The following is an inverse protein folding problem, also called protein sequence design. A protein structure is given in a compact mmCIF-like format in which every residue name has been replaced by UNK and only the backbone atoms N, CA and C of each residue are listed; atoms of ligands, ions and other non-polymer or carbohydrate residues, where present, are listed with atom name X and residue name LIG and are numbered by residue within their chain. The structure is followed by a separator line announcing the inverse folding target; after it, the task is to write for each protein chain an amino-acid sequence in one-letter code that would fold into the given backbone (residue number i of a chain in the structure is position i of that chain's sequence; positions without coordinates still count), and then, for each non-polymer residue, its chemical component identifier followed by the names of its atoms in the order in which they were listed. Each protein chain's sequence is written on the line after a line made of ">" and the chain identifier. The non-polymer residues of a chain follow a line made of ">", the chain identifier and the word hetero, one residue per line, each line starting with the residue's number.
data_IF_809581796458
#
_entry.id   IF_809581796458
#
_cell.length_a   1.000
_cell.length_b   1.000
_cell.length_c   1.000
_cell.angle_alpha   90.00
_cell.angle_beta   90.00
_cell.angle_gamma   90.00
#
_symmetry.space_group_name_H-M   'P 1'
#
loop_
_entity.id
_entity.type
_entity.pdbx_description
1 polymer ?
#
# COMPACT_ATOMS: atom_id res chain seq x y z
N UNK A 1 -78.35 -65.27 -73.36
CA UNK A 1 -78.63 -66.31 -73.19
C UNK A 1 -76.99 -66.59 -72.37
N UNK A 2 -77.04 -66.74 -71.32
CA UNK A 2 -75.60 -67.68 -70.12
C UNK A 2 -75.06 -66.42 -69.88
N UNK A 3 -74.44 -65.83 -68.87
CA UNK A 3 -74.14 -66.70 -67.76
C UNK A 3 -72.92 -66.61 -67.84
N UNK A 4 -71.46 -65.61 -66.92
CA UNK A 4 -71.77 -66.36 -65.21
C UNK A 4 -71.59 -64.95 -64.32
N UNK A 5 -71.71 -64.81 -63.41
CA UNK A 5 -72.10 -63.79 -62.68
C UNK A 5 -70.93 -64.40 -61.17
N UNK A 6 -69.77 -62.61 -60.91
CA UNK A 6 -68.78 -62.60 -60.37
C UNK A 6 -69.22 -61.16 -59.62
N UNK A 7 -70.65 -61.07 -58.62
CA UNK A 7 -70.14 -59.83 -57.41
C UNK A 7 -69.08 -59.81 -56.44
N UNK A 8 -69.09 -58.46 -55.60
CA UNK A 8 -69.37 -57.39 -55.80
C UNK A 8 -68.62 -56.19 -54.99
N UNK A 9 -67.88 -54.81 -55.07
CA UNK A 9 -68.25 -53.89 -54.03
C UNK A 9 -67.34 -52.73 -54.92
N UNK A 10 -67.82 -51.49 -54.82
CA UNK A 10 -67.45 -50.60 -55.38
C UNK A 10 -66.83 -49.53 -54.19
N UNK A 11 -65.15 -48.90 -54.33
CA UNK A 11 -64.89 -48.57 -53.18
C UNK A 11 -63.78 -47.57 -53.86
N UNK A 12 -63.61 -46.14 -53.06
CA UNK A 12 -63.26 -44.70 -53.55
C UNK A 12 -61.68 -45.10 -52.42
N UNK A 13 -60.74 -45.28 -53.01
CA UNK A 13 -58.74 -45.07 -52.33
C UNK A 13 -58.58 -43.84 -52.27
N UNK A 14 -59.35 -43.37 -51.16
CA UNK A 14 -58.51 -41.95 -50.80
C UNK A 14 -57.45 -42.40 -49.74
N UNK A 15 -56.48 -42.09 -50.40
CA UNK A 15 -55.06 -42.36 -49.16
C UNK A 15 -54.74 -41.62 -48.11
N UNK A 16 -55.76 -42.26 -47.25
CA UNK A 16 -55.34 -41.19 -45.69
C UNK A 16 -53.81 -41.28 -45.24
N UNK A 17 -52.97 -40.17 -45.45
CA UNK A 17 -51.52 -40.19 -45.09
C UNK A 17 -52.06 -39.99 -42.95
N UNK A 18 -51.69 -40.72 -42.33
CA UNK A 18 -52.15 -41.13 -41.15
C UNK A 18 -51.29 -39.72 -40.10
N UNK A 19 -51.80 -38.96 -39.55
CA UNK A 19 -51.04 -38.06 -38.82
C UNK A 19 -50.70 -38.74 -37.53
N UNK A 20 -49.46 -38.88 -37.13
CA UNK A 20 -48.49 -39.33 -36.00
C UNK A 20 -48.97 -38.58 -35.09
N UNK A 21 -49.84 -38.93 -34.24
CA UNK A 21 -50.35 -38.17 -32.84
C UNK A 21 -49.18 -38.79 -31.68
N UNK A 22 -47.93 -38.41 -31.41
CA UNK A 22 -47.10 -38.22 -30.41
C UNK A 22 -47.92 -38.19 -29.46
N UNK A 23 -47.51 -39.61 -28.55
CA UNK A 23 -48.35 -39.07 -26.88
C UNK A 23 -47.53 -38.27 -26.28
N UNK A 24 -48.40 -37.37 -25.68
CA UNK A 24 -48.11 -36.46 -24.41
C UNK A 24 -46.58 -37.12 -23.53
N UNK A 25 -45.57 -36.43 -23.77
CA UNK A 25 -44.42 -36.98 -22.88
C UNK A 25 -44.97 -36.55 -21.37
N UNK A 26 -44.67 -38.11 -20.58
CA UNK A 26 -45.25 -37.50 -19.33
C UNK A 26 -43.39 -36.67 -18.73
N UNK A 27 -43.47 -36.02 -18.37
CA UNK A 27 -43.08 -34.90 -16.87
C UNK A 27 -42.58 -36.71 -16.32
N UNK A 28 -41.57 -37.01 -16.62
CA UNK A 28 -40.27 -37.76 -15.54
C UNK A 28 -40.12 -37.24 -14.73
N UNK A 29 -40.44 -37.79 -13.33
CA UNK A 29 -39.66 -37.30 -12.15
C UNK A 29 -37.89 -37.16 -11.76
N UNK A 30 -37.70 -35.91 -10.91
CA UNK A 30 -36.20 -36.42 -10.83
C UNK A 30 -35.23 -37.66 -10.88
N UNK A 31 -34.36 -36.86 -12.29
CA UNK A 31 -33.44 -38.73 -12.38
C UNK A 31 -31.96 -38.42 -11.98
N UNK A 32 -31.27 -39.04 -11.96
CA UNK A 32 -29.90 -39.00 -11.22
C UNK A 32 -29.29 -39.72 -12.51
N UNK A 33 -28.32 -38.76 -12.53
CA UNK A 33 -27.17 -39.16 -13.63
C UNK A 33 -25.70 -40.05 -12.62
N UNK A 34 -25.34 -40.79 -12.91
CA UNK A 34 -24.33 -41.51 -12.14
C UNK A 34 -23.58 -42.31 -13.60
N UNK A 35 -22.17 -42.44 -12.84
CA UNK A 35 -21.15 -43.43 -13.55
C UNK A 35 -19.95 -42.66 -13.31
N UNK A 36 -18.92 -43.71 -13.05
CA UNK A 36 -18.03 -43.84 -13.33
C UNK A 36 -17.15 -43.87 -14.26
N UNK A 37 -16.42 -42.70 -14.74
CA UNK A 37 -15.59 -42.66 -16.08
C UNK A 37 -14.46 -41.59 -15.96
N UNK A 38 -13.62 -42.05 -17.09
CA UNK A 38 -12.47 -41.19 -17.31
C UNK A 38 -12.48 -39.60 -18.04
N UNK A 39 -13.91 -38.97 -18.27
CA UNK A 39 -13.89 -38.42 -18.77
C UNK A 39 -15.49 -36.95 -18.40
N UNK A 40 -16.93 -37.63 -18.56
CA UNK A 40 -17.96 -37.24 -18.04
C UNK A 40 -19.06 -37.65 -18.22
N UNK A 41 -19.58 -37.77 -17.07
CA UNK A 41 -21.41 -38.29 -17.00
C UNK A 41 -22.07 -37.81 -17.65
N UNK A 42 -22.11 -36.27 -17.89
CA UNK A 42 -23.13 -35.77 -18.58
C UNK A 42 -22.46 -34.60 -19.78
N UNK A 43 -22.57 -34.06 -20.77
CA UNK A 43 -22.22 -33.26 -21.45
C UNK A 43 -23.21 -32.67 -21.67
N UNK A 44 -22.92 -31.10 -22.08
CA UNK A 44 -23.80 -30.56 -22.48
C UNK A 44 -23.35 -29.52 -23.60
N UNK A 45 -23.40 -29.53 -24.98
CA UNK A 45 -22.95 -28.52 -25.89
C UNK A 45 -23.98 -27.45 -26.52
N UNK A 46 -23.61 -26.24 -26.46
CA UNK A 46 -24.28 -25.56 -26.33
C UNK A 46 -23.40 -24.52 -27.91
N UNK A 47 -24.31 -24.46 -29.37
CA UNK A 47 -23.26 -23.56 -30.12
C UNK A 47 -24.09 -22.22 -30.43
N UNK A 48 -25.42 -21.94 -30.14
CA UNK A 48 -25.85 -20.64 -30.39
C UNK A 48 -26.09 -19.93 -29.03
N UNK A 49 -26.86 -18.45 -28.98
CA UNK A 49 -26.92 -17.72 -28.39
C UNK A 49 -28.23 -17.97 -26.90
N UNK A 50 -27.81 -19.04 -26.46
CA UNK A 50 -28.71 -19.41 -25.56
C UNK A 50 -28.14 -20.40 -24.16
N UNK A 51 -28.43 -20.49 -22.95
CA UNK A 51 -28.15 -21.33 -21.74
C UNK A 51 -27.76 -22.78 -22.30
N UNK A 52 -26.45 -23.35 -22.15
CA UNK A 52 -26.18 -24.70 -22.11
C UNK A 52 -26.87 -25.36 -21.03
N UNK A 53 -26.94 -24.94 -19.60
CA UNK A 53 -27.85 -25.57 -18.56
C UNK A 53 -28.39 -24.29 -18.20
N UNK A 54 -29.84 -24.16 -18.06
CA UNK A 54 -30.59 -23.33 -17.04
C UNK A 54 -30.79 -24.17 -16.01
N UNK A 55 -29.92 -23.91 -14.44
CA UNK A 55 -31.30 -24.44 -13.38
C UNK A 55 -31.85 -22.91 -12.63
N UNK A 56 -32.65 -23.18 -11.98
CA UNK A 56 -33.58 -21.89 -11.35
C UNK A 56 -33.94 -22.72 -9.83
N UNK A 57 -33.93 -21.71 -8.65
CA UNK A 57 -35.04 -22.41 -7.69
C UNK A 57 -35.52 -21.65 -7.01
N UNK A 58 -37.16 -21.06 -7.26
CA UNK A 58 -38.11 -19.79 -7.18
C UNK A 58 -38.29 -20.12 -5.64
N UNK A 59 -37.47 -21.03 -4.88
CA UNK A 59 -37.90 -21.13 -3.34
C UNK A 59 -37.05 -20.54 -2.21
N UNK A 60 -38.04 -19.72 -1.30
CA UNK A 60 -37.70 -19.22 -0.07
C UNK A 60 -37.17 -20.03 0.82
N UNK A 61 -37.41 -20.99 1.12
CA UNK A 61 -36.66 -22.50 2.34
C UNK A 61 -35.56 -22.69 1.74
N UNK A 62 -35.12 -22.31 1.21
CA UNK A 62 -33.66 -22.76 0.94
C UNK A 62 -33.26 -24.04 -0.49
N UNK A 63 -32.98 -23.96 -1.00
CA UNK A 63 -31.00 -24.47 -1.73
C UNK A 63 -30.97 -23.87 -3.48
N UNK A 64 -29.49 -24.07 -3.06
CA UNK A 64 -28.47 -23.53 -4.85
C UNK A 64 -29.26 -24.20 -5.38
N UNK A 65 -29.69 -23.53 -6.76
CA UNK A 65 -30.24 -23.76 -8.00
C UNK A 65 -28.75 -24.63 -8.56
N UNK A 66 -27.81 -24.75 -8.32
CA UNK A 66 -26.58 -25.61 -8.76
C UNK A 66 -25.44 -26.06 -7.66
N UNK A 67 -25.20 -27.00 -6.94
CA UNK A 67 -24.13 -27.08 -5.90
C UNK A 67 -23.08 -28.00 -6.41
N UNK A 68 -21.88 -27.37 -6.49
CA UNK A 68 -20.43 -28.35 -7.12
C UNK A 68 -19.64 -28.54 -5.97
N UNK A 69 -19.47 -30.00 -5.49
CA UNK A 69 -18.82 -30.35 -4.60
C UNK A 69 -17.68 -31.54 -4.76
N UNK A 70 -16.36 -31.34 -4.18
CA UNK A 70 -15.15 -32.12 -4.61
C UNK A 70 -15.20 -32.85 -2.85
N UNK A 71 -15.00 -34.11 -2.92
CA UNK A 71 -15.67 -34.59 -1.13
C UNK A 71 -13.89 -35.39 -0.95
N UNK A 72 -13.36 -35.64 -1.98
CA UNK A 72 -12.16 -35.87 -1.76
C UNK A 72 -11.04 -34.79 -0.69
N UNK A 73 -10.59 -36.08 0.00
CA UNK A 73 -9.71 -35.21 1.37
C UNK A 73 -8.08 -35.40 0.71
N UNK A 74 -7.99 -35.64 0.00
CA UNK A 74 -6.30 -35.48 -0.79
C UNK A 74 -6.45 -35.14 -2.36
N UNK A 75 -5.70 -35.21 -2.96
CA UNK A 75 -5.07 -34.78 -4.70
C UNK A 75 -5.75 -33.58 -4.95
N UNK A 76 -5.71 -33.74 -6.54
CA UNK A 76 -6.45 -31.98 -7.28
C UNK A 76 -7.29 -31.99 -7.38
N UNK A 77 -8.45 -31.63 -6.54
CA UNK A 77 -10.12 -31.81 -6.99
C UNK A 77 -10.72 -30.23 -7.17
N UNK A 78 -11.63 -29.92 -7.63
CA UNK A 78 -12.36 -28.83 -7.78
C UNK A 78 -13.83 -29.27 -7.87
N UNK A 79 -14.34 -28.48 -6.91
CA UNK A 79 -15.98 -28.44 -6.59
C UNK A 79 -16.93 -27.66 -8.15
N UNK A 80 -15.80 -27.06 -8.55
CA UNK A 80 -16.93 -26.09 -9.78
C UNK A 80 -15.67 -25.50 -10.59
N UNK A 81 -15.25 -25.25 -11.49
CA UNK A 81 -14.77 -24.67 -12.81
C UNK A 81 -15.17 -24.24 -14.15
N UNK A 82 -15.05 -22.67 -13.68
CA UNK A 82 -15.31 -22.05 -14.69
C UNK A 82 -14.23 -21.65 -15.96
N UNK A 83 -13.97 -21.54 -17.34
CA UNK A 83 -13.31 -21.43 -17.86
C UNK A 83 -14.17 -20.50 -19.00
N UNK A 84 -13.52 -19.63 -19.36
CA UNK A 84 -13.51 -18.62 -20.37
C UNK A 84 -12.15 -18.94 -21.25
N UNK A 85 -12.26 -19.02 -23.12
CA UNK A 85 -11.52 -18.16 -23.95
C UNK A 85 -11.66 -17.45 -24.72
N UNK A 86 -12.50 -16.16 -24.29
CA UNK A 86 -12.94 -15.09 -25.25
C UNK A 86 -11.79 -14.32 -24.33
N UNK A 87 -11.38 -13.29 -25.40
CA UNK A 87 -11.02 -12.02 -24.76
C UNK A 87 -11.79 -10.84 -24.22
N UNK A 88 -13.17 -11.27 -23.62
CA UNK A 88 -13.88 -10.29 -23.03
C UNK A 88 -14.77 -11.41 -22.30
N UNK A 89 -14.20 -12.44 -22.17
CA UNK A 89 -15.55 -13.58 -21.47
C UNK A 89 -15.21 -13.80 -20.00
N UNK A 90 -16.26 -13.81 -19.06
CA UNK A 90 -16.26 -13.98 -17.99
C UNK A 90 -16.18 -15.67 -17.45
N UNK A 91 -15.49 -16.15 -16.21
CA UNK A 91 -14.89 -17.38 -16.32
C UNK A 91 -16.16 -18.03 -15.36
N UNK A 92 -16.19 -17.28 -13.94
CA UNK A 92 -17.10 -17.59 -13.18
C UNK A 92 -17.53 -16.02 -12.98
N UNK A 93 -18.91 -15.74 -12.90
CA UNK A 93 -19.73 -14.52 -12.63
C UNK A 93 -20.70 -14.90 -11.21
N UNK A 94 -20.13 -14.46 -9.81
CA UNK A 94 -21.35 -14.27 -8.78
C UNK A 94 -22.23 -12.77 -9.00
N UNK A 95 -23.39 -12.52 -9.28
CA UNK A 95 -24.07 -11.46 -8.81
C UNK A 95 -24.90 -11.69 -7.56
N UNK A 96 -25.59 -10.29 -7.42
CA UNK A 96 -26.44 -9.92 -6.23
C UNK A 96 -27.29 -8.84 -6.67
N UNK A 97 -28.99 -9.11 -7.33
CA UNK A 97 -29.03 -8.13 -7.72
C UNK A 97 -30.05 -7.08 -6.61
N UNK A 98 -30.37 -7.54 -5.41
CA UNK A 98 -30.69 -7.35 -4.08
C UNK A 98 -30.43 -5.38 -4.04
N UNK A 99 -31.21 -4.42 -4.14
CA UNK A 99 -30.96 -3.28 -3.78
C UNK A 99 -31.18 -2.78 -2.44
N UNK A 100 -31.44 -3.75 -1.15
CA UNK A 100 -31.60 -2.96 0.22
C UNK A 100 -31.32 -4.65 1.19
N UNK A 101 -30.51 -4.48 2.22
CA UNK A 101 -30.00 -5.83 3.01
C UNK A 101 -28.67 -6.20 2.57
N UNK A 102 -28.56 -6.96 3.36
CA UNK A 102 -26.77 -8.09 3.42
C UNK A 102 -26.33 -8.77 2.89
N UNK A 103 -26.48 -8.31 1.39
CA UNK A 103 -26.35 -8.96 0.07
C UNK A 103 -25.18 -9.11 -0.36
N UNK A 104 -24.68 -10.60 -0.22
CA UNK A 104 -23.18 -11.35 -0.94
C UNK A 104 -23.82 -11.39 -2.42
N UNK A 105 -22.70 -11.29 -3.44
CA UNK A 105 -22.66 -11.73 -4.66
C UNK A 105 -21.86 -12.80 -4.96
N UNK A 106 -21.08 -12.83 -4.34
CA UNK A 106 -19.86 -14.45 -3.73
C UNK A 106 -19.04 -14.06 -2.48
N UNK A 107 -19.05 -15.50 -1.49
CA UNK A 107 -18.31 -15.26 -0.60
C UNK A 107 -17.03 -16.76 -0.77
N UNK A 108 -15.91 -16.65 -0.24
CA UNK A 108 -14.80 -17.51 -0.63
C UNK A 108 -14.21 -17.99 0.74
N UNK A 109 -14.17 -18.55 1.72
CA UNK A 109 -14.13 -19.45 2.66
C UNK A 109 -12.37 -20.34 2.92
N UNK A 110 -11.75 -20.56 4.05
CA UNK A 110 -10.92 -21.51 4.28
C UNK A 110 -10.70 -21.44 5.35
N UNK A 111 -11.05 -22.80 5.64
CA UNK A 111 -11.13 -23.28 7.58
C UNK A 111 -9.88 -23.72 8.09
N UNK A 112 -8.79 -23.94 6.83
CA UNK A 112 -7.01 -24.57 7.11
C UNK A 112 -6.19 -23.29 7.47
N UNK A 113 -5.77 -24.21 8.53
CA UNK A 113 -4.81 -23.56 9.12
C UNK A 113 -3.51 -23.04 8.32
N UNK A 114 -3.72 -23.62 6.93
CA UNK A 114 -2.85 -22.59 6.11
C UNK A 114 -3.71 -22.10 4.94
N UNK A 115 -4.81 -21.88 5.02
CA UNK A 115 -6.07 -21.50 4.06
C UNK A 115 -5.76 -20.18 3.27
N UNK A 116 -6.16 -20.41 2.22
CA UNK A 116 -6.04 -19.32 0.96
C UNK A 116 -7.95 -19.06 0.82
N UNK A 117 -8.36 -17.80 0.58
CA UNK A 117 -9.47 -17.55 1.05
C UNK A 117 -10.18 -17.29 -0.87
N UNK A 118 -9.31 -16.47 -1.02
CA UNK A 118 -9.44 -16.31 -2.19
C UNK A 118 -7.72 -16.00 -3.23
N UNK A 119 -7.20 -16.41 -4.20
CA UNK A 119 -6.26 -16.00 -5.25
C UNK A 119 -6.50 -15.37 -6.49
N UNK A 120 -6.49 -14.21 -6.56
CA UNK A 120 -6.29 -13.46 -7.91
C UNK A 120 -4.94 -13.57 -8.30
N UNK A 121 -4.24 -14.35 -9.46
CA UNK A 121 -3.61 -14.12 -10.42
C UNK A 121 -3.51 -14.22 -11.92
N UNK A 122 -3.04 -13.35 -12.18
CA UNK A 122 -3.02 -13.04 -13.90
C UNK A 122 -1.43 -12.96 -14.25
N UNK A 123 -1.25 -13.99 -15.01
CA UNK A 123 0.17 -14.35 -15.25
C UNK A 123 0.54 -13.98 -16.88
N UNK A 124 0.26 -13.28 -17.07
CA UNK A 124 0.88 -12.31 -18.98
C UNK A 124 1.74 -12.22 -18.90
N UNK A 125 2.74 -12.71 -19.43
CA UNK A 125 4.31 -12.27 -19.57
C UNK A 125 4.44 -10.50 -20.73
N UNK A 126 3.35 -9.99 -20.65
CA UNK A 126 3.45 -8.82 -21.07
C UNK A 126 1.69 -7.92 -20.76
N UNK A 127 1.49 -6.80 -21.04
CA UNK A 127 0.15 -5.86 -21.21
C UNK A 127 -0.02 -5.76 -19.65
N UNK A 128 -1.00 -5.19 -19.60
CA UNK A 128 -1.52 -4.67 -18.17
C UNK A 128 -2.19 -5.75 -17.30
N UNK A 129 -1.95 -5.99 -16.32
CA UNK A 129 -2.61 -7.34 -15.57
C UNK A 129 -3.52 -6.69 -14.37
N UNK A 130 -4.26 -7.18 -14.02
CA UNK A 130 -4.80 -7.24 -12.33
C UNK A 130 -4.94 -8.53 -11.82
N UNK A 131 -4.78 -8.76 -10.88
CA UNK A 131 -4.61 -10.16 -10.05
C UNK A 131 -6.39 -10.06 -9.13
N UNK A 132 -6.54 -8.79 -8.27
CA UNK A 132 -7.79 -8.58 -7.69
C UNK A 132 -8.37 -7.36 -7.80
N UNK A 133 -9.67 -6.81 -8.29
CA UNK A 133 -9.70 -5.50 -8.55
C UNK A 133 -10.78 -5.16 -7.60
N UNK A 134 -10.67 -4.60 -6.27
CA UNK A 134 -12.16 -4.45 -5.58
C UNK A 134 -12.27 -2.41 -6.69
N UNK A 135 -13.59 -2.79 -6.53
CA UNK A 135 -13.97 -1.23 -7.09
C UNK A 135 -15.67 -1.39 -6.42
N UNK A 136 -16.04 0.10 -5.74
CA UNK A 136 -17.07 0.79 -5.27
C UNK A 136 -17.42 1.82 -5.64
N UNK A 137 -18.75 2.16 -6.65
CA UNK A 137 -18.69 3.36 -6.89
C UNK A 137 -20.16 4.01 -6.37
N UNK A 138 -20.25 3.77 -4.92
CA UNK A 138 -20.95 4.47 -3.92
C UNK A 138 -20.43 5.46 -3.70
N UNK A 139 -20.67 6.65 -3.26
CA UNK A 139 -20.00 7.88 -2.23
C UNK A 139 -19.62 7.25 -1.06
N UNK A 140 -20.14 6.47 -0.29
CA UNK A 140 -19.62 5.45 1.05
C UNK A 140 -18.97 4.00 0.67
N UNK A 141 -18.21 4.12 -0.80
CA UNK A 141 -17.67 2.76 -0.98
C UNK A 141 -16.38 2.26 -0.46
N UNK A 142 -16.23 0.98 -0.38
CA UNK A 142 -15.26 0.76 -0.20
C UNK A 142 -15.03 -0.67 -1.18
N UNK A 143 -14.02 -0.14 -1.78
CA UNK A 143 -13.31 -1.21 -2.93
C UNK A 143 -12.67 -2.18 -2.44
N UNK A 144 -12.16 -2.26 -1.35
CA UNK A 144 -11.08 -3.86 -0.46
C UNK A 144 -11.48 -3.47 1.22
N UNK A 145 -11.91 -4.13 2.01
CA UNK A 145 -11.45 -4.38 3.40
C UNK A 145 -10.91 -5.76 3.82
N UNK A 146 -9.82 -5.23 4.34
CA UNK A 146 -8.79 -5.91 4.80
C UNK A 146 -9.08 -6.46 6.70
N UNK A 147 -10.33 -6.59 7.13
CA UNK A 147 -10.46 -7.43 8.38
C UNK A 147 -9.66 -8.30 9.08
N UNK A 148 -9.02 -8.13 9.70
CA UNK A 148 -8.33 -9.37 11.07
C UNK A 148 -8.96 -8.59 12.69
N UNK A 149 -9.07 -10.32 12.81
CA UNK A 149 -9.44 -9.89 14.42
C UNK A 149 -8.50 -11.32 14.47
N UNK A 150 -8.16 -11.73 15.94
CA UNK A 150 -7.19 -12.26 16.61
C UNK A 150 -8.59 -12.97 18.16
N UNK A 151 -8.68 -13.35 17.75
CA UNK A 151 -9.49 -13.89 19.11
C UNK A 151 -8.81 -14.30 20.46
N UNK A 152 -7.49 -14.36 20.12
CA UNK A 152 -6.46 -14.94 21.24
C UNK A 152 -6.19 -13.79 22.27
N UNK A 153 -7.30 -13.59 23.48
CA UNK A 153 -6.58 -12.62 24.26
C UNK A 153 -5.15 -12.43 24.41
N UNK A 154 -4.63 -13.38 25.13
CA UNK A 154 -3.00 -13.63 25.68
C UNK A 154 -2.64 -14.96 25.79
N UNK A 155 -2.96 -16.12 25.06
CA UNK A 155 -2.35 -17.39 24.65
C UNK A 155 -1.48 -18.06 23.99
N UNK A 156 -1.19 -17.17 22.82
CA UNK A 156 -1.18 -17.78 21.18
C UNK A 156 0.27 -16.89 21.18
N UNK A 157 1.41 -16.60 22.15
CA UNK A 157 1.89 -15.51 21.34
C UNK A 157 1.34 -14.21 20.62
N UNK A 158 2.30 -13.64 21.04
CA UNK A 158 1.63 -12.02 20.11
C UNK A 158 1.63 -12.72 18.72
N UNK A 159 0.81 -12.53 17.76
CA UNK A 159 0.27 -12.36 16.31
C UNK A 159 0.88 -11.45 15.72
N UNK A 160 1.23 -11.22 14.96
CA UNK A 160 1.50 -9.38 14.05
C UNK A 160 -0.24 -9.85 12.79
N UNK A 161 -1.28 -9.54 13.02
CA UNK A 161 -2.29 -9.51 12.14
C UNK A 161 -2.34 -8.29 11.45
N UNK A 162 -2.00 -8.65 9.99
CA UNK A 162 -1.71 -7.64 8.72
C UNK A 162 -3.26 -7.79 7.90
N UNK A 163 -3.44 -6.18 7.65
CA UNK A 163 -5.14 -6.24 7.03
C UNK A 163 -4.86 -5.84 5.37
N UNK A 164 -3.35 -5.22 5.01
CA UNK A 164 -3.17 -4.88 3.95
C UNK A 164 -1.70 -5.27 4.22
N UNK A 165 -0.84 -6.33 3.16
CA UNK A 165 0.24 -6.55 3.17
C UNK A 165 1.10 -6.46 1.38
N UNK A 166 1.38 -5.31 1.56
CA UNK A 166 2.11 -5.33 -0.09
C UNK A 166 3.43 -5.47 -0.31
N UNK A 167 3.69 -6.72 -0.80
CA UNK A 167 5.31 -6.97 -1.23
C UNK A 167 5.62 -7.15 -2.28
N UNK A 168 7.13 -6.38 -2.75
CA UNK A 168 7.89 -6.30 -3.96
C UNK A 168 8.85 -7.33 -3.70
N UNK A 169 9.34 -8.07 -4.86
CA UNK A 169 10.50 -8.79 -4.87
C UNK A 169 11.02 -8.04 -6.25
N UNK A 170 11.42 -7.40 -6.67
CA UNK A 170 12.02 -6.36 -7.69
C UNK A 170 12.96 -5.67 -7.51
N UNK A 171 14.13 -5.13 -8.58
CA UNK A 171 15.16 -3.74 -8.23
C UNK A 171 14.60 -2.62 -7.95
N UNK A 172 13.55 -2.86 -8.53
CA UNK A 172 12.29 -1.37 -8.10
C UNK A 172 10.58 -1.65 -8.97
N UNK A 173 9.74 -1.09 -7.96
CA UNK A 173 8.59 -0.92 -7.95
C UNK A 173 8.08 -0.65 -6.56
N UNK A 174 7.14 -0.17 -6.22
CA UNK A 174 5.69 -0.05 -5.59
C UNK A 174 5.25 -0.64 -4.85
N UNK A 175 5.52 -1.35 -3.52
CA UNK A 175 4.18 -2.04 -2.75
C UNK A 175 2.85 -1.84 -2.47
N UNK A 176 2.43 -0.42 -2.92
CA UNK A 176 1.13 0.22 -2.88
C UNK A 176 1.34 1.30 -3.79
N UNK A 177 0.32 1.61 -3.94
CA UNK A 177 0.35 3.03 -5.15
C UNK A 177 -1.16 3.93 -4.43
N UNK A 178 -1.01 4.94 -3.96
CA UNK A 178 -2.18 5.80 -3.44
C UNK A 178 -2.39 6.80 -4.20
N UNK A 179 -3.49 6.67 -5.14
CA UNK A 179 -3.89 7.20 -6.01
C UNK A 179 -5.20 7.98 -6.33
N UNK A 180 -5.38 9.49 -6.23
CA UNK A 180 -6.55 9.73 -6.86
C UNK A 180 -6.65 10.58 -8.53
N UNK A 181 -7.36 9.72 -8.86
CA UNK A 181 -7.46 9.89 -10.04
C UNK A 181 -8.85 10.26 -10.24
N UNK A 182 -9.06 11.88 -9.80
CA UNK A 182 -10.84 12.30 -10.52
C UNK A 182 -9.80 14.24 -10.50
N UNK A 183 -10.64 15.12 -10.95
CA UNK A 183 -9.83 16.19 -11.60
C UNK A 183 -9.90 16.96 -10.77
N UNK A 184 -11.04 17.03 -9.39
CA UNK A 184 -11.40 18.14 -9.12
C UNK A 184 -10.46 18.80 -7.72
N UNK A 185 -9.57 17.65 -7.21
CA UNK A 185 -8.90 17.72 -6.15
C UNK A 185 -9.45 17.40 -4.87
N UNK A 186 -8.52 17.76 -4.40
CA UNK A 186 -8.73 17.76 -2.89
C UNK A 186 -8.87 16.65 -1.49
N UNK A 187 -8.17 15.36 -2.41
CA UNK A 187 -8.72 14.11 -1.79
C UNK A 187 -7.92 13.95 -0.87
N UNK A 188 -7.99 12.46 0.10
CA UNK A 188 -7.01 12.26 0.87
C UNK A 188 -6.13 10.94 0.37
N UNK A 189 -5.29 10.45 0.18
CA UNK A 189 -4.05 9.40 -0.62
C UNK A 189 -4.32 8.26 0.81
N UNK A 190 -3.54 9.02 2.13
CA UNK A 190 -3.68 7.90 3.23
C UNK A 190 -4.23 9.05 4.66
N UNK A 191 -5.30 7.82 5.42
CA UNK A 191 -5.63 8.07 6.40
C UNK A 191 -5.40 7.55 7.40
N UNK A 192 -4.62 7.15 8.69
CA UNK A 192 -4.48 6.42 9.81
C UNK A 192 -5.81 7.16 10.70
N UNK A 193 -6.27 6.14 11.00
CA UNK A 193 -7.69 6.02 12.61
C UNK A 193 -7.11 5.34 13.31
N UNK A 194 -8.07 5.76 14.85
CA UNK A 194 -8.02 4.94 15.66
C UNK A 194 -9.40 5.70 16.21
N UNK A 195 -10.05 4.37 17.23
CA UNK A 195 -11.20 4.20 17.89
C UNK A 195 -10.79 5.27 18.99
N UNK A 196 -11.68 6.28 19.08
CA UNK A 196 -11.49 6.99 20.19
C UNK A 196 -12.12 5.84 21.52
N UNK A 197 -12.20 6.05 22.70
CA UNK A 197 -12.68 5.48 23.93
C UNK A 197 -14.47 5.40 23.71
N UNK A 198 -14.66 6.15 23.23
CA UNK A 198 -16.16 6.10 22.68
C UNK A 198 -16.55 4.96 21.34
N UNK A 199 -17.31 4.16 21.35
CA UNK A 199 -17.55 3.27 20.97
C UNK A 199 -18.41 3.67 19.17
N UNK A 200 -17.69 3.60 17.93
CA UNK A 200 -17.88 3.90 16.87
C UNK A 200 -17.50 5.23 16.51
N UNK A 201 -16.81 5.85 17.10
CA UNK A 201 -16.09 7.06 16.98
C UNK A 201 -14.78 6.93 16.89
N UNK A 202 -14.46 7.63 15.55
CA UNK A 202 -12.89 7.52 14.84
C UNK A 202 -12.48 9.01 14.63
N UNK A 203 -11.18 9.03 14.96
CA UNK A 203 -10.24 10.08 14.84
C UNK A 203 -8.96 9.82 13.60
N UNK A 204 -9.08 10.94 13.30
CA UNK A 204 -7.73 10.68 12.04
C UNK A 204 -6.27 10.96 12.89
N UNK A 205 -5.68 10.58 13.10
CA UNK A 205 -3.62 10.32 13.82
C UNK A 205 -2.92 10.79 12.96
N UNK A 206 -3.05 10.26 11.69
CA UNK A 206 -2.14 10.51 10.27
C UNK A 206 -3.22 10.74 9.21
N UNK A 207 -2.60 11.82 8.33
CA UNK A 207 -3.17 11.80 7.14
C UNK A 207 -1.91 12.30 6.12
N UNK A 208 -2.34 11.73 4.72
CA UNK A 208 -1.57 12.67 3.68
C UNK A 208 -2.80 12.74 2.71
N UNK A 209 -2.70 14.19 2.17
CA UNK A 209 -4.09 14.89 0.99
C UNK A 209 -3.33 14.43 -0.24
N UNK A 210 -3.59 15.22 -1.16
CA UNK A 210 -3.61 14.82 -2.32
C UNK A 210 -2.25 16.02 -2.89
N UNK A 211 -2.13 16.99 -2.14
CA UNK A 211 -1.20 18.37 -2.07
C UNK A 211 0.42 17.47 -1.40
N UNK A 212 -0.05 16.23 -0.58
CA UNK A 212 1.59 16.09 -0.38
C UNK A 212 1.70 16.61 1.15
N UNK A 213 0.50 17.09 1.78
CA UNK A 213 0.79 17.86 3.24
C UNK A 213 0.65 16.19 3.92
N UNK A 214 1.51 16.05 5.06
CA UNK A 214 1.54 15.16 5.98
C UNK A 214 1.57 15.73 7.19
N UNK A 215 -0.03 15.41 7.89
CA UNK A 215 -0.51 15.59 9.14
C UNK A 215 -0.18 14.39 9.90
N UNK A 216 0.23 14.90 11.17
CA UNK A 216 0.35 13.73 12.49
C UNK A 216 0.44 14.23 13.68
N UNK A 217 -0.10 13.56 14.24
CA UNK A 217 -0.21 14.09 15.85
C UNK A 217 1.38 14.01 17.14
N UNK A 218 1.77 13.17 16.83
CA UNK A 218 3.07 12.88 16.85
C UNK A 218 3.93 12.12 15.77
N UNK A 219 5.26 13.39 15.78
CA UNK A 219 6.26 12.98 14.52
C UNK A 219 7.88 12.59 15.70
N UNK A 220 7.75 11.49 15.33
CA UNK A 220 9.54 10.84 15.64
C UNK A 220 10.22 10.61 15.43
N UNK A 221 11.17 10.94 14.77
CA UNK A 221 12.35 11.24 13.59
C UNK A 221 13.40 10.51 14.28
N UNK A 222 13.87 10.13 15.84
CA UNK A 222 15.29 9.36 16.26
C UNK A 222 16.68 9.95 15.46
N UNK A 223 15.80 11.71 15.60
CA UNK A 223 17.35 12.66 15.08
C UNK A 223 17.10 13.37 16.65
N UNK A 224 18.03 14.37 16.85
CA UNK A 224 18.17 15.19 17.69
C UNK A 224 18.00 17.19 17.49
N UNK A 225 18.23 17.26 15.58
CA UNK A 225 18.24 18.33 15.34
C UNK A 225 17.67 19.14 13.85
N UNK A 226 17.18 20.15 13.72
CA UNK A 226 16.95 20.08 12.63
C UNK A 226 17.63 21.29 11.69
N UNK A 227 18.29 20.07 11.01
CA UNK A 227 19.52 20.44 9.87
C UNK A 227 18.42 21.25 8.62
N UNK A 228 19.68 22.24 7.53
CA UNK A 228 18.98 22.32 5.91
C UNK A 228 20.35 21.73 5.48
N UNK A 229 19.62 21.92 4.53
CA UNK A 229 20.82 21.10 3.27
C UNK A 229 21.41 22.48 2.13
N UNK A 230 22.66 22.36 2.61
CA UNK A 230 23.42 23.70 2.04
C UNK A 230 23.83 23.04 1.09
N UNK A 231 25.04 24.15 -0.19
CA UNK A 231 26.06 23.89 -0.77
C UNK A 231 27.51 24.36 0.08
N UNK A 232 28.48 23.73 -0.63
CA UNK A 232 29.65 24.26 0.42
C UNK A 232 30.84 24.54 -0.69
N UNK A 233 32.08 25.23 -0.20
CA UNK A 233 32.80 25.76 -1.05
C UNK A 233 33.88 24.90 -1.64
N UNK A 234 33.68 24.18 -2.32
CA UNK A 234 34.75 23.32 -2.87
C UNK A 234 34.09 21.85 -3.10
N UNK A 235 34.34 21.03 -2.94
CA UNK A 235 34.51 19.65 -2.68
C UNK A 235 33.85 19.35 -1.00
N UNK A 236 32.43 18.77 -1.36
CA UNK A 236 32.23 18.08 0.06
C UNK A 236 33.05 16.87 0.84
N UNK A 237 33.72 16.38 0.05
CA UNK A 237 35.21 15.64 0.82
C UNK A 237 36.32 16.02 1.63
N UNK A 238 36.18 17.74 1.64
CA UNK A 238 36.71 18.84 2.59
C UNK A 238 36.29 18.85 3.63
N UNK A 239 34.99 18.49 4.31
CA UNK A 239 33.89 18.86 5.12
C UNK A 239 33.93 17.25 6.00
N UNK A 240 33.72 17.52 6.97
CA UNK A 240 33.65 16.52 7.55
C UNK A 240 32.34 17.17 9.08
N UNK A 241 31.36 15.79 9.37
CA UNK A 241 30.53 16.07 10.63
C UNK A 241 31.24 16.57 11.55
N UNK A 242 30.65 17.18 12.84
CA UNK A 242 30.88 18.38 13.46
C UNK A 242 31.94 19.44 13.32
N UNK A 243 32.06 19.74 11.66
CA UNK A 243 32.79 21.14 11.53
C UNK A 243 31.90 22.48 11.75
N UNK A 244 32.53 23.41 12.43
CA UNK A 244 31.73 24.37 12.12
C UNK A 244 31.73 25.20 10.95
N UNK A 245 30.60 26.01 10.55
CA UNK A 245 30.19 26.34 9.02
C UNK A 245 29.89 27.90 9.41
N UNK A 246 30.17 28.57 7.84
CA UNK A 246 30.14 29.50 7.90
C UNK A 246 29.60 30.33 6.86
N UNK A 247 28.89 31.35 6.41
CA UNK A 247 28.49 31.46 5.33
C UNK A 247 29.30 32.41 4.75
N UNK A 248 29.47 31.85 3.29
CA UNK A 248 30.08 32.19 2.17
C UNK A 248 29.44 33.29 1.31
N UNK A 249 30.18 34.59 1.95
CA UNK A 249 29.71 35.77 0.61
C UNK A 249 30.04 35.87 -0.75
N UNK A 250 30.66 35.25 -0.98
CA UNK A 250 31.41 35.03 -2.31
C UNK A 250 30.12 34.03 -3.08
N UNK A 251 29.57 33.69 -2.84
CA UNK A 251 28.23 32.89 -3.27
C UNK A 251 26.77 32.93 -2.63
N UNK A 252 25.92 33.26 -3.31
CA UNK A 252 24.38 32.64 -2.81
C UNK A 252 24.35 31.25 -2.20
N UNK A 253 23.78 31.34 -1.21
CA UNK A 253 23.69 29.63 -0.19
C UNK A 253 24.35 28.84 -0.09
N UNK A 254 25.56 29.03 0.44
CA UNK A 254 27.12 28.58 -0.19
C UNK A 254 27.78 28.74 1.04
N UNK A 255 28.56 27.78 2.07
CA UNK A 255 28.67 27.72 3.28
C UNK A 255 30.33 27.64 3.01
N UNK A 256 31.25 28.22 4.06
CA UNK A 256 32.57 27.35 4.24
C UNK A 256 32.69 26.59 5.67
N UNK A 257 33.92 26.18 5.82
CA UNK A 257 34.45 25.88 7.42
C UNK A 257 34.80 27.07 7.70
N UNK A 258 34.59 27.35 9.24
CA UNK A 258 34.73 28.69 10.10
C UNK A 258 36.59 28.50 10.04
N UNK A 259 37.08 29.92 10.06
CA UNK A 259 38.59 29.57 9.70
C UNK A 259 38.91 31.27 10.56
N UNK A 260 37.97 31.35 11.25
CA UNK A 260 38.40 33.28 12.29
C UNK A 260 37.71 32.70 13.72
N UNK A 261 38.51 33.23 14.68
CA UNK A 261 37.87 33.29 16.30
C UNK A 261 37.01 34.37 16.29
N UNK A 262 35.72 34.39 16.78
CA UNK A 262 34.79 34.92 16.99
C UNK A 262 33.91 35.72 15.58
N UNK A 263 33.93 34.96 14.48
CA UNK A 263 33.31 35.33 13.21
C UNK A 263 31.59 35.35 13.61
N UNK A 264 30.95 36.91 13.36
CA UNK A 264 29.87 37.09 13.09
C UNK A 264 29.19 35.77 11.95
N UNK A 265 29.96 35.82 10.90
CA UNK A 265 29.19 35.04 10.24
C UNK A 265 28.89 33.15 10.36
N UNK A 266 28.89 32.89 11.90
CA UNK A 266 28.37 31.30 11.57
C UNK A 266 27.76 31.18 11.82
N UNK A 267 26.78 30.05 10.91
CA UNK A 267 25.69 29.67 10.50
C UNK A 267 25.54 28.42 11.07
N UNK A 268 26.27 27.57 12.10
CA UNK A 268 25.62 26.33 12.41
C UNK A 268 26.78 24.87 12.19
N UNK A 269 26.68 23.78 12.59
CA UNK A 269 27.42 22.62 12.50
C UNK A 269 27.02 21.62 11.50
N UNK A 270 28.15 21.12 10.82
CA UNK A 270 27.72 19.62 9.90
C UNK A 270 27.33 18.71 11.19
N UNK A 271 25.96 18.37 10.93
CA UNK A 271 25.09 17.21 11.20
C UNK A 271 25.59 16.07 10.88
N UNK A 272 25.28 14.88 11.97
CA UNK A 272 25.70 13.43 11.40
C UNK A 272 24.46 12.64 11.20
N UNK A 273 23.67 13.26 11.64
CA UNK A 273 21.75 12.31 11.33
C UNK A 273 20.98 13.02 12.12
N UNK A 274 20.38 13.97 11.03
CA UNK A 274 19.36 15.43 10.90
C UNK A 274 17.60 14.82 11.69
N UNK A 275 17.18 15.09 13.13
CA UNK A 275 16.05 14.55 12.79
C UNK A 275 15.11 15.34 12.12
N UNK A 276 15.10 16.15 11.08
CA UNK A 276 14.51 16.82 10.37
C UNK A 276 15.53 16.87 9.39
N UNK A 277 15.44 17.15 7.72
CA UNK A 277 16.53 17.32 6.99
C UNK A 277 15.47 18.49 5.91
N UNK A 278 15.49 19.98 5.85
CA UNK A 278 14.99 20.75 5.22
C UNK A 278 15.85 20.50 3.78
N UNK A 279 15.06 21.42 2.66
CA UNK A 279 15.58 21.21 1.60
C UNK A 279 14.30 22.42 0.51
N UNK A 280 15.42 23.23 -0.02
CA UNK A 280 14.64 23.83 -0.94
C UNK A 280 14.27 23.28 -2.80
N UNK A 281 15.33 21.95 -2.48
CA UNK A 281 14.75 21.45 -3.96
C UNK A 281 13.82 20.25 -4.03
N UNK A 282 13.15 19.97 -4.88
CA UNK A 282 11.91 18.98 -5.44
C UNK A 282 12.11 17.91 -4.62
N UNK A 283 11.43 16.80 -3.91
CA UNK A 283 11.30 15.45 -3.61
C UNK A 283 12.09 15.20 -4.61
N UNK A 284 13.13 14.07 -4.34
CA UNK A 284 14.46 13.41 -4.92
C UNK A 284 15.84 13.78 -5.33
N UNK A 285 15.57 15.43 -5.74
CA UNK A 285 16.22 16.61 -6.17
C UNK A 285 17.61 16.83 -5.18
N UNK A 286 17.66 16.59 -4.07
CA UNK A 286 18.78 16.88 -3.01
C UNK A 286 20.08 16.74 -3.48
N UNK A 287 21.26 17.34 -4.17
CA UNK A 287 22.23 17.46 -4.26
C UNK A 287 23.40 16.57 -3.33
N UNK A 288 23.81 15.35 -4.32
CA UNK A 288 24.71 14.52 -2.98
C UNK A 288 25.88 15.60 -2.36
N UNK A 289 26.11 16.41 -3.24
CA UNK A 289 27.00 17.52 -2.91
C UNK A 289 26.81 18.48 -1.66
N UNK A 290 25.58 18.42 -1.34
CA UNK A 290 25.43 19.41 0.31
C UNK A 290 25.38 18.90 1.00
N UNK A 291 25.84 19.39 2.39
CA UNK A 291 25.84 19.38 3.89
C UNK A 291 24.55 19.53 4.72
N UNK A 292 24.05 18.89 5.54
CA UNK A 292 23.40 18.92 6.37
C UNK A 292 23.35 19.54 7.75
N UNK A 293 23.39 21.29 7.57
CA UNK A 293 24.02 22.13 8.75
C UNK A 293 22.71 22.39 9.89
N UNK A 294 22.59 21.54 10.61
CA UNK A 294 22.37 21.75 11.82
C UNK A 294 22.35 23.65 12.45
N UNK A 295 21.24 23.89 12.31
CA UNK A 295 21.19 25.56 13.05
C UNK A 295 20.34 25.20 14.11
N UNK A 296 19.48 24.26 14.89
CA UNK A 296 18.77 23.87 16.24
C UNK A 296 18.80 22.81 16.70
N UNK A 297 19.03 22.44 18.02
CA UNK A 297 19.12 21.02 18.56
C UNK A 297 20.72 20.69 19.04
N UNK A 298 21.17 19.24 19.30
CA UNK A 298 22.15 18.88 20.15
C UNK A 298 22.54 17.71 18.87
N UNK A 299 24.05 18.43 18.65
CA UNK A 299 24.80 17.47 17.91
C UNK A 299 26.27 17.12 17.82
N UNK A 300 26.94 16.66 17.47
CA UNK A 300 28.31 16.50 17.95
C UNK A 300 29.26 17.92 17.47
N UNK A 301 30.06 18.10 18.07
CA UNK A 301 30.87 20.05 17.53
C UNK A 301 32.19 19.11 18.16
N UNK A 302 33.05 20.07 16.86
CA UNK A 302 34.54 19.69 16.84
C UNK A 302 35.01 21.08 17.62
N UNK A 303 36.01 20.94 18.65
CA UNK A 303 36.29 22.09 20.01
C UNK A 303 37.66 22.17 19.77
N UNK A 304 37.81 23.04 20.54
CA UNK A 304 39.37 23.50 20.83
C UNK A 304 39.87 23.65 22.30
N UNK A 305 40.37 23.55 22.89
CA UNK A 305 40.66 24.78 24.28
C UNK A 305 41.87 25.52 24.10
N UNK A 306 41.59 26.80 22.83
CA UNK A 306 42.23 27.83 22.75
C UNK A 306 42.05 28.80 23.83
N UNK A 307 41.08 28.92 24.19
CA UNK A 307 40.41 29.85 25.22
C UNK A 307 39.98 29.24 26.18
N UNK A 308 40.90 28.31 26.54
CA UNK A 308 40.65 27.83 28.02
C UNK A 308 40.13 26.35 27.80
N UNK A 309 39.95 25.78 29.16
CA UNK A 309 38.99 24.86 29.02
C UNK A 309 37.51 24.90 28.72
N UNK A 310 36.53 24.42 28.12
CA UNK A 310 35.11 24.33 28.16
C UNK A 310 34.59 23.28 28.94
N UNK A 311 33.41 23.62 29.35
CA UNK A 311 32.77 23.23 30.43
C UNK A 311 31.20 23.23 30.26
N UNK A 312 30.39 22.56 30.61
CA UNK A 312 28.64 22.21 30.19
C UNK A 312 28.09 23.63 30.47
N UNK A 313 27.29 24.08 29.53
CA UNK A 313 26.49 25.53 29.39
C UNK A 313 28.34 26.57 29.51
N UNK A 314 29.18 25.99 28.66
CA UNK A 314 29.60 27.17 28.07
C UNK A 314 29.28 27.28 26.41
N UNK A 315 29.08 29.20 26.77
CA UNK A 315 29.16 29.96 25.53
C UNK A 315 30.08 29.40 24.13
N UNK A 316 29.60 28.49 22.81
CA UNK A 316 30.92 28.29 22.43
C UNK A 316 30.71 29.54 21.22
N UNK A 317 32.06 29.83 20.28
CA UNK A 317 32.28 30.98 19.42
C UNK A 317 32.99 30.08 18.27
N UNK A 318 33.14 30.20 17.10
CA UNK A 318 34.03 30.33 16.30
C UNK A 318 35.77 29.86 16.08
N UNK A 319 36.18 29.34 16.15
CA UNK A 319 37.61 29.24 17.15
C UNK A 319 38.98 29.91 15.96
N UNK A 320 40.24 30.29 15.85
CA UNK A 320 41.02 30.26 14.50
C UNK A 320 41.65 28.53 14.44
N UNK A 321 41.18 27.67 14.81
CA UNK A 321 41.49 26.14 14.11
C UNK A 321 40.25 26.37 13.37
N UNK A 322 40.81 25.66 11.76
CA UNK A 322 39.59 25.82 10.99
C UNK A 322 38.49 24.54 11.47
N UNK A 323 37.16 25.00 11.42
CA UNK A 323 35.98 24.00 11.25
C UNK A 323 35.78 23.78 12.77
N UNK A 324 36.56 24.47 14.15
CA UNK A 324 36.48 24.21 15.54
C UNK A 324 35.68 25.31 15.78
N UNK A 325 35.07 25.34 17.31
CA UNK A 325 34.70 26.15 17.97
C UNK A 325 35.71 25.95 19.12
N UNK A 326 35.33 26.97 20.16
CA UNK A 326 36.01 27.65 21.43
C UNK A 326 34.86 27.70 22.12
N UNK A 327 35.12 28.28 23.69
CA UNK A 327 34.87 28.82 24.69
C UNK A 327 35.17 30.68 23.87
N UNK A 328 33.59 30.76 24.26
CA UNK A 328 33.89 32.26 23.73
C UNK A 328 33.79 32.96 25.34
N UNK A 329 35.13 34.05 25.36
CA UNK A 329 35.24 34.74 26.44
C UNK A 329 35.15 36.40 26.48
N UNK A 330 35.39 36.88 25.34
CA UNK A 330 35.14 38.16 25.11
C UNK A 330 34.09 38.33 24.39
N UNK A 331 32.93 39.22 25.85
CA UNK A 331 31.22 39.29 25.78
C UNK A 331 31.33 40.35 24.64
N UNK A 332 32.65 41.45 24.35
CA UNK A 332 31.65 42.31 23.09
C UNK A 332 32.10 41.69 21.81
N UNK A 333 32.66 40.27 21.58
CA UNK A 333 32.75 40.22 20.28
C UNK A 333 31.83 38.81 20.14
N UNK A 334 30.75 38.37 21.26
CA UNK A 334 30.04 37.49 21.09
C UNK A 334 28.52 37.32 20.46
N UNK A 335 28.36 38.79 20.41
CA UNK A 335 26.66 39.56 20.00
C UNK A 335 27.18 38.59 18.09
N UNK A 336 25.93 38.22 17.73
CA UNK A 336 26.09 37.52 16.62
C UNK A 336 27.46 35.94 15.77
N UNK A 337 28.43 36.18 17.19
CA UNK A 337 29.01 34.93 17.08
C UNK A 337 29.06 33.72 17.54
N UNK A 338 27.94 33.88 18.72
CA UNK A 338 27.89 32.51 19.45
C UNK A 338 26.74 31.69 18.74
N UNK A 339 27.73 30.11 18.50
CA UNK A 339 27.64 29.14 18.03
C UNK A 339 26.41 28.06 19.07
N UNK A 340 26.51 28.35 20.04
CA UNK A 340 25.48 27.50 20.89
C UNK A 340 26.68 27.11 22.68
N UNK A 341 25.64 26.25 22.98
CA UNK A 341 26.55 26.10 24.31
C UNK A 341 27.22 24.52 24.38
N UNK A 342 27.64 24.15 24.97
CA UNK A 342 28.26 23.04 25.20
C UNK A 342 27.56 22.33 26.20
N UNK A 343 27.46 21.06 25.93
CA UNK A 343 26.70 19.63 26.65
C UNK A 343 27.80 18.87 27.65
N UNK A 344 29.01 19.13 27.15
CA UNK A 344 29.69 18.52 27.53
C UNK A 344 31.28 19.03 27.70
N UNK A 345 32.13 18.59 28.72
CA UNK A 345 33.27 19.43 28.99
C UNK A 345 34.85 19.04 27.90
N UNK A 346 35.50 20.09 27.60
CA UNK A 346 37.12 19.64 26.83
C UNK A 346 37.88 20.16 27.99
N UNK A 347 38.50 19.88 28.47
CA UNK A 347 39.64 20.23 29.88
C UNK A 347 40.77 20.98 28.92
N UNK A 348 41.12 19.99 27.73
CA UNK A 348 42.42 20.57 27.32
C UNK A 348 42.73 20.19 25.86
N UNK A 349 43.13 20.41 24.99
CA UNK A 349 43.74 20.23 23.47
C UNK A 349 42.31 20.38 22.55
N UNK A 350 42.30 19.45 21.42
CA UNK A 350 40.83 19.78 21.02
C UNK A 350 40.51 17.85 20.79
N UNK A 351 38.91 18.29 20.68
CA UNK A 351 37.76 16.93 20.53
C UNK A 351 36.77 17.20 20.19
N UNK A 352 35.86 16.24 20.33
CA UNK A 352 34.40 16.44 19.58
C UNK A 352 33.64 16.06 20.97
N UNK A 353 32.75 17.21 21.20
CA UNK A 353 31.64 17.32 22.52
C UNK A 353 30.43 17.49 21.82
N UNK A 354 29.19 16.97 22.66
CA UNK A 354 27.81 17.56 22.18
C UNK A 354 27.85 18.90 22.30
N UNK A 355 26.91 19.64 21.92
CA UNK A 355 27.02 20.90 21.73
C UNK A 355 25.35 21.35 21.27
N UNK A 356 24.33 21.83 22.01
CA UNK A 356 22.92 22.23 21.89
C UNK A 356 23.34 23.95 21.21
N UNK A 357 23.13 23.91 19.82
CA UNK A 357 23.27 24.63 18.70
C UNK A 357 21.70 25.64 19.06
N UNK A 358 21.97 26.53 19.11
CA UNK A 358 21.50 27.66 19.19
C UNK A 358 21.95 29.36 18.61
N UNK A 359 21.57 29.77 17.17
CA UNK A 359 22.26 30.61 16.60
C UNK A 359 21.25 31.72 17.18
N UNK A 360 22.14 33.04 17.70
CA UNK A 360 21.95 34.42 18.52
C UNK A 360 22.59 35.32 18.16
#
# INVERSE_FOLDING_TARGET
>A
MKADARLTILGVCLFFCGTHISPAQTTQGPTNFNGATTSQVVNITQTGSGFGLKASTPSTSGVSALFGQATGTSGFNNGVWGRSFSPAGVAVRGENMAKTGSATGGAFFSSSTHGLGLFGSATAASGFTVGIRGFAQSPNGVGVRGDVASPCATACGAGYSIGVLGVINATSGSAGVFEEDYPDGGGTLIVGRTMTHTPGVLQNMFRVNDAGDVFATTYNTGGADFAEAFSVKGSKSAYAAGDVLVIDHSSARRLARAAKPYSTLVAGIYSTKPGVLATPYKMGEVPKSDVPLAVVGVVPCKVTAENGAIEAGDLLVTSSKQGYAMKGTDRRKMIGAVLGKALEPLPQGSGVIQVLVTLQ
#
